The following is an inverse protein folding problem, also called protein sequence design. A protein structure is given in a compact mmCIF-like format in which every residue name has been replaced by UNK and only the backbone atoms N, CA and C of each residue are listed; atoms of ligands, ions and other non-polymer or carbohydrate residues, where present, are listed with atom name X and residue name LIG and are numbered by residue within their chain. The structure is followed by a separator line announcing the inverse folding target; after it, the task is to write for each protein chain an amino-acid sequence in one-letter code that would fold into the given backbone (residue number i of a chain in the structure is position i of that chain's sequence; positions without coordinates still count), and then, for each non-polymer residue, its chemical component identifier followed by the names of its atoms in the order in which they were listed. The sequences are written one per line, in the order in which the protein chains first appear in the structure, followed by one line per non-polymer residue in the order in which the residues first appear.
data_IF_692956147246
#
_entry.id   IF_692956147246
#
_cell.length_a   1.000
_cell.length_b   1.000
_cell.length_c   1.000
_cell.angle_alpha   90.00
_cell.angle_beta   90.00
_cell.angle_gamma   90.00
#
_symmetry.space_group_name_H-M   'P 1'
#
loop_
_entity.id
_entity.type
_entity.pdbx_description
1 polymer ?
#
# COMPACT_ATOMS: atom_id res chain seq x y z
N UNK A 1 -29.78 -37.69 26.87
CA UNK A 1 -29.24 -37.48 25.43
C UNK A 1 -28.63 -36.30 25.12
N UNK A 2 -27.83 -35.13 25.74
CA UNK A 2 -27.97 -34.17 24.96
C UNK A 2 -26.56 -34.16 23.78
N UNK A 3 -26.93 -34.46 22.27
CA UNK A 3 -25.98 -34.19 21.55
C UNK A 3 -24.82 -32.66 21.43
N UNK A 4 -23.73 -32.73 21.81
CA UNK A 4 -22.87 -31.68 21.59
C UNK A 4 -22.29 -31.57 20.14
N UNK A 5 -22.84 -30.62 19.25
CA UNK A 5 -22.32 -30.56 18.19
C UNK A 5 -21.15 -29.68 18.19
N UNK A 6 -19.43 -30.40 18.37
CA UNK A 6 -18.13 -29.93 17.58
C UNK A 6 -18.45 -28.97 16.66
N UNK A 7 -18.73 -27.77 16.63
CA UNK A 7 -18.44 -27.29 14.97
C UNK A 7 -16.60 -27.24 15.20
N UNK A 8 -16.30 -27.74 13.86
CA UNK A 8 -15.10 -27.95 13.55
C UNK A 8 -14.41 -26.36 13.05
N UNK A 9 -14.27 -25.30 13.89
CA UNK A 9 -13.53 -24.73 12.70
C UNK A 9 -12.79 -24.77 12.18
N UNK A 10 -13.03 -25.40 10.69
CA UNK A 10 -12.27 -25.04 9.04
C UNK A 10 -10.78 -24.02 9.66
N UNK A 11 -9.82 -24.51 9.59
CA UNK A 11 -8.51 -23.93 9.39
C UNK A 11 -8.72 -22.78 8.33
N UNK A 12 -8.71 -21.87 8.08
CA UNK A 12 -8.50 -20.72 6.76
C UNK A 12 -7.29 -21.36 6.50
N UNK A 13 -7.52 -21.45 5.19
CA UNK A 13 -5.95 -22.02 4.39
C UNK A 13 -4.92 -21.01 4.78
N UNK A 14 -3.25 -21.03 5.00
CA UNK A 14 -2.79 -20.07 4.97
C UNK A 14 -2.10 -19.63 3.31
N UNK A 15 -2.40 -18.29 3.86
CA UNK A 15 -2.12 -17.73 1.88
C UNK A 15 -0.93 -18.41 1.81
N UNK A 16 -0.71 -18.61 0.68
CA UNK A 16 0.42 -19.03 -0.05
C UNK A 16 1.26 -17.38 -0.66
N UNK A 17 2.46 -17.82 0.05
CA UNK A 17 3.42 -16.53 -0.03
C UNK A 17 4.39 -16.74 -1.26
N UNK A 18 3.88 -16.16 -2.74
CA UNK A 18 4.80 -16.15 -3.98
C UNK A 18 5.67 -14.85 -4.50
N UNK A 19 6.73 -15.23 -4.31
CA UNK A 19 7.50 -14.02 -4.86
C UNK A 19 7.18 -14.04 -5.98
N UNK A 20 7.27 -13.14 -7.25
CA UNK A 20 6.91 -12.99 -8.49
C UNK A 20 7.72 -11.77 -8.86
N UNK A 21 7.69 -11.68 -10.19
CA UNK A 21 8.37 -10.45 -11.05
C UNK A 21 7.99 -10.58 -12.58
N UNK A 22 8.01 -8.92 -12.75
CA UNK A 22 7.10 -8.55 -13.76
C UNK A 22 8.28 -7.00 -14.49
N UNK A 23 8.21 -6.96 -15.86
CA UNK A 23 8.50 -5.77 -16.48
C UNK A 23 7.94 -4.57 -15.98
N UNK A 24 9.32 -3.70 -15.58
CA UNK A 24 8.57 -2.13 -16.01
C UNK A 24 8.49 -1.37 -17.23
N UNK A 25 8.37 -0.53 -17.19
CA UNK A 25 8.35 0.51 -18.36
C UNK A 25 9.56 0.42 -19.42
N UNK A 26 10.39 0.09 -18.38
CA UNK A 26 11.76 1.18 -18.54
C UNK A 26 12.48 -0.63 -19.13
N UNK A 27 12.10 -1.76 -18.65
CA UNK A 27 12.67 -3.31 -18.86
C UNK A 27 13.46 -3.80 -17.21
N UNK A 28 12.95 -3.06 -16.32
CA UNK A 28 13.44 -3.46 -15.22
C UNK A 28 12.60 -4.52 -14.70
N UNK A 29 13.45 -5.45 -14.06
CA UNK A 29 12.61 -6.37 -13.52
C UNK A 29 12.13 -6.18 -12.17
N UNK A 30 10.43 -5.71 -11.73
CA UNK A 30 10.07 -5.72 -10.45
C UNK A 30 9.93 -6.69 -9.72
N UNK A 31 10.53 -6.85 -8.57
CA UNK A 31 9.96 -7.89 -7.69
C UNK A 31 8.91 -7.56 -6.77
N UNK A 32 8.40 -8.71 -6.32
CA UNK A 32 6.69 -8.34 -5.64
C UNK A 32 6.79 -10.02 -4.49
N UNK A 33 5.89 -9.49 -3.47
CA UNK A 33 5.28 -10.70 -2.99
C UNK A 33 4.23 -10.86 -3.22
N UNK A 34 3.47 -11.76 -3.10
CA UNK A 34 1.86 -12.12 -3.42
C UNK A 34 1.17 -12.36 -2.56
N UNK A 35 0.10 -12.18 -1.71
CA UNK A 35 -0.70 -12.87 -0.81
C UNK A 35 -1.75 -13.24 -1.19
N UNK A 36 -2.32 -14.30 -2.26
CA UNK A 36 -3.55 -14.66 -2.15
C UNK A 36 -4.26 -16.08 -1.32
N UNK A 37 -5.51 -14.91 -0.79
CA UNK A 37 -6.20 -16.09 -0.07
C UNK A 37 -7.38 -16.24 0.02
N UNK A 38 -7.95 -15.17 -1.27
CA UNK A 38 -9.23 -15.33 -1.63
C UNK A 38 -9.29 -15.19 -3.36
N UNK A 39 -10.66 -15.31 -3.46
CA UNK A 39 -10.81 -16.17 -5.25
C UNK A 39 -10.52 -14.45 -6.51
N UNK A 40 -10.89 -14.82 -7.47
CA UNK A 40 -10.59 -13.40 -8.11
C UNK A 40 -11.32 -12.23 -8.14
N UNK A 41 -12.19 -12.08 -7.94
CA UNK A 41 -13.17 -11.46 -7.79
C UNK A 41 -12.90 -10.58 -6.49
N UNK A 42 -11.99 -10.89 -4.94
CA UNK A 42 -11.81 -10.56 -4.20
C UNK A 42 -11.06 -9.00 -4.37
N UNK A 43 -11.38 -8.10 -3.49
CA UNK A 43 -10.27 -6.85 -3.85
C UNK A 43 -8.98 -7.14 -3.27
N UNK A 44 -8.01 -6.75 -4.03
CA UNK A 44 -6.50 -6.47 -3.66
C UNK A 44 -5.90 -5.48 -3.81
N UNK A 45 -5.00 -5.34 -2.89
CA UNK A 45 -4.19 -4.08 -2.20
C UNK A 45 -2.34 -4.17 -2.76
N UNK A 46 -2.54 -3.33 -3.28
CA UNK A 46 -0.68 -3.15 -4.01
C UNK A 46 -0.50 -2.52 -2.50
N UNK A 47 0.69 -2.62 -2.33
CA UNK A 47 1.33 -2.38 -0.98
C UNK A 47 2.32 -1.50 -1.32
N UNK A 48 3.56 -0.49 -1.47
CA UNK A 48 4.57 0.45 -1.60
C UNK A 48 4.97 1.36 -0.37
N UNK A 49 6.49 0.22 -0.35
CA UNK A 49 7.10 0.59 0.54
C UNK A 49 7.24 1.91 0.72
N UNK A 50 8.00 2.36 2.31
CA UNK A 50 8.96 3.92 2.46
C UNK A 50 10.04 3.78 1.72
N UNK A 51 10.87 5.08 2.13
CA UNK A 51 12.30 5.25 1.59
C UNK A 51 13.31 4.12 2.55
N UNK A 52 13.80 3.56 1.99
CA UNK A 52 14.99 2.59 2.26
C UNK A 52 15.03 1.18 3.12
N UNK A 53 13.52 0.89 2.48
CA UNK A 53 12.74 -0.01 2.68
C UNK A 53 12.71 -1.06 1.76
N UNK A 54 11.61 -2.19 1.72
CA UNK A 54 11.39 -3.28 0.56
C UNK A 54 10.12 -3.78 0.71
N UNK A 55 9.54 -4.49 0.00
CA UNK A 55 8.41 -5.27 0.31
C UNK A 55 8.22 -6.03 1.23
N UNK A 56 9.38 -6.36 2.24
CA UNK A 56 9.23 -6.73 3.39
C UNK A 56 8.45 -5.38 4.66
N UNK A 57 8.67 -4.57 4.93
CA UNK A 57 7.38 -3.78 5.30
C UNK A 57 6.40 -4.56 5.31
N UNK A 58 6.06 -4.78 4.36
CA UNK A 58 4.34 -5.84 4.63
C UNK A 58 4.19 -6.76 5.27
N UNK A 59 5.39 -7.66 5.78
CA UNK A 59 5.43 -9.20 5.92
C UNK A 59 4.37 -9.45 7.06
N UNK A 60 4.08 -8.38 8.33
CA UNK A 60 3.30 -8.66 9.21
C UNK A 60 1.89 -7.83 8.82
N UNK A 61 1.59 -7.48 7.72
CA UNK A 61 0.61 -6.32 7.31
C UNK A 61 0.01 -7.28 6.09
N UNK A 62 0.59 -7.40 5.48
CA UNK A 62 -0.25 -9.16 4.33
C UNK A 62 -1.45 -9.74 4.89
N UNK A 63 -0.47 -10.41 5.51
CA UNK A 63 -1.69 -12.01 6.46
C UNK A 63 -2.83 -10.60 6.74
N UNK A 64 -2.70 -10.01 7.59
CA UNK A 64 -3.71 -8.94 8.46
C UNK A 64 -4.69 -8.80 7.22
N UNK A 65 -4.53 -8.32 6.31
CA UNK A 65 -5.08 -8.24 5.35
C UNK A 65 -5.69 -8.97 4.08
N UNK A 66 -4.93 -10.09 4.67
CA UNK A 66 -5.69 -11.66 4.19
C UNK A 66 -6.98 -11.90 4.71
N UNK A 67 -6.93 -11.69 6.48
CA UNK A 67 -7.63 -12.08 7.34
C UNK A 67 -9.20 -11.07 7.37
N UNK A 68 -8.78 -10.05 6.59
CA UNK A 68 -9.59 -8.86 6.61
C UNK A 68 -10.90 -9.19 5.10
N UNK A 69 -10.15 -9.93 4.52
CA UNK A 69 -11.02 -10.49 2.91
C UNK A 69 -10.14 -9.56 1.72
N UNK A 70 -9.09 -9.18 1.43
CA UNK A 70 -8.62 -8.44 0.74
C UNK A 70 -7.50 -10.01 0.36
N UNK A 71 -7.14 -9.31 -0.99
CA UNK A 71 -5.99 -10.38 -1.36
C UNK A 71 -5.08 -9.09 -1.84
N UNK A 72 -2.85 -8.95 -1.64
CA UNK A 72 -2.37 -8.05 -1.38
C UNK A 72 -1.29 -8.12 -2.18
N UNK A 73 -0.10 -7.52 -2.59
CA UNK A 73 0.82 -7.77 -3.55
C UNK A 73 1.97 -6.13 -3.00
N UNK A 74 3.02 -7.00 -2.11
CA UNK A 74 4.49 -6.28 -1.70
C UNK A 74 5.19 -6.37 -2.85
N UNK A 75 5.13 -4.78 -2.88
CA UNK A 75 6.13 -4.62 -4.24
C UNK A 75 7.80 -3.70 -3.62
N UNK A 76 8.26 -4.40 -4.66
CA UNK A 76 10.11 -3.53 -4.59
C UNK A 76 9.75 -2.73 -5.59
N UNK A 77 9.82 -1.57 -5.22
CA UNK A 77 10.21 -0.09 -5.81
C UNK A 77 11.91 -0.12 -6.26
N UNK A 78 11.90 0.63 -7.26
CA UNK A 78 13.76 0.80 -7.45
C UNK A 78 14.43 1.92 -6.44
N UNK A 79 14.04 2.30 -5.51
CA UNK A 79 14.27 3.39 -4.33
C UNK A 79 13.72 2.27 -3.22
N UNK A 80 14.97 2.16 -2.52
CA UNK A 80 15.24 1.04 -1.58
C UNK A 80 16.10 -0.11 -1.11
N UNK A 81 15.82 -0.48 0.38
CA UNK A 81 17.01 -1.12 0.70
C UNK A 81 16.65 -2.51 1.11
N UNK A 82 16.13 -2.70 2.30
CA UNK A 82 15.87 -3.52 3.01
C UNK A 82 14.97 -3.16 4.28
N UNK A 83 13.70 -4.35 4.64
CA UNK A 83 13.03 -4.13 5.86
C UNK A 83 12.73 -5.54 6.49
N UNK A 84 12.73 -5.70 7.69
CA UNK A 84 11.93 -7.11 8.07
C UNK A 84 12.92 -8.19 7.59
N UNK A 85 14.30 -8.29 7.25
CA UNK A 85 15.62 -9.15 6.71
C UNK A 85 15.23 -9.60 5.11
N UNK A 86 14.20 -8.63 4.66
CA UNK A 86 13.91 -9.19 2.86
C UNK A 86 14.67 -7.48 2.28
N UNK A 87 15.43 -8.18 1.25
CA UNK A 87 16.26 -7.27 0.04
C UNK A 87 15.13 -6.75 -0.52
N UNK A 88 15.51 -5.39 -0.67
CA UNK A 88 14.89 -5.19 -2.06
C UNK A 88 15.69 -5.47 -3.68
N UNK A 89 14.79 -6.07 -3.82
CA UNK A 89 15.49 -6.78 -5.31
C UNK A 89 15.31 -5.72 -6.71
N UNK A 90 15.01 -4.83 -6.61
CA UNK A 90 14.31 -4.69 -7.85
C UNK A 90 15.19 -3.23 -7.55
N UNK A 91 15.55 -2.33 -6.65
CA UNK A 91 16.61 -1.68 -6.32
C UNK A 91 18.13 -1.98 -6.46
N UNK A 92 18.24 -3.09 -6.35
CA UNK A 92 19.58 -3.85 -6.50
C UNK A 92 19.99 -3.98 -7.85
N UNK A 93 18.67 -4.68 -8.45
CA UNK A 93 19.05 -4.65 -10.55
C UNK A 93 18.97 -3.05 -10.96
N UNK A 94 18.44 -2.07 -10.28
CA UNK A 94 18.22 -0.64 -10.78
C UNK A 94 19.69 -0.43 -10.42
N UNK A 95 20.20 -0.32 -9.57
CA UNK A 95 21.50 0.03 -9.30
C UNK A 95 22.72 -0.32 -10.21
N UNK A 96 22.50 -2.27 -10.33
CA UNK A 96 23.39 -3.13 -10.99
C UNK A 96 23.11 -2.47 -12.71
N UNK A 97 21.98 -1.95 -13.25
CA UNK A 97 21.81 -1.76 -14.39
C UNK A 97 22.02 -0.35 -15.04
N UNK A 98 22.58 0.56 -13.43
CA UNK A 98 22.77 2.33 -13.19
C UNK A 98 21.59 2.91 -14.33
N UNK A 99 20.50 2.27 -13.85
CA UNK A 99 19.16 3.29 -13.90
C UNK A 99 18.74 4.11 -12.43
N UNK A 100 18.34 5.30 -12.88
CA UNK A 100 17.57 6.36 -12.42
C UNK A 100 16.77 5.43 -10.79
N UNK A 101 17.01 5.89 -9.46
CA UNK A 101 16.23 5.60 -8.57
C UNK A 101 16.21 6.35 -7.32
N UNK A 102 15.64 7.86 -8.38
CA UNK A 102 15.22 8.71 -7.21
C UNK A 102 13.65 8.16 -6.63
N UNK A 103 13.36 9.12 -5.68
CA UNK A 103 11.69 8.88 -5.60
C UNK A 103 10.42 8.40 -6.19
N UNK A 104 10.89 9.55 -7.81
CA UNK A 104 9.89 9.47 -8.47
C UNK A 104 10.23 8.86 -9.74
N UNK A 105 11.58 7.71 -10.03
CA UNK A 105 11.84 7.06 -10.34
C UNK A 105 10.92 5.77 -10.53
N UNK A 106 10.23 5.99 -9.29
CA UNK A 106 9.67 4.33 -8.58
C UNK A 106 8.68 4.48 -9.52
N UNK A 107 8.31 5.20 -9.95
CA UNK A 107 6.66 5.76 -10.77
C UNK A 107 6.22 4.53 -11.79
N UNK A 108 7.32 4.33 -12.87
CA UNK A 108 7.02 3.16 -13.65
C UNK A 108 7.14 2.20 -13.00
N UNK A 109 7.72 1.74 -11.84
CA UNK A 109 7.80 0.33 -11.68
C UNK A 109 5.98 0.05 -10.55
N UNK A 110 5.65 1.06 -9.91
CA UNK A 110 4.48 1.01 -9.15
C UNK A 110 3.33 0.90 -10.72
N UNK A 111 3.73 2.06 -11.52
CA UNK A 111 2.27 1.34 -12.52
C UNK A 111 2.50 0.46 -13.38
N UNK A 112 3.69 -0.50 -13.54
CA UNK A 112 3.97 -1.80 -13.81
C UNK A 112 2.88 -2.86 -13.19
N UNK A 113 2.66 -2.42 -11.63
CA UNK A 113 2.02 -3.82 -10.57
C UNK A 113 0.67 -3.48 -10.96
N UNK A 114 0.41 -2.26 -11.07
CA UNK A 114 -0.83 -2.12 -11.50
C UNK A 114 -1.30 -2.56 -12.63
N UNK A 115 -0.77 -2.65 -13.92
CA UNK A 115 -0.84 -3.27 -15.23
C UNK A 115 -0.69 -5.27 -15.17
N UNK A 116 0.06 -4.90 -14.48
CA UNK A 116 0.42 -6.54 -14.45
C UNK A 116 -0.56 -7.11 -13.33
N UNK A 117 -0.78 -6.66 -11.94
CA UNK A 117 -1.91 -6.88 -11.55
C UNK A 117 -3.36 -7.48 -12.47
N UNK A 118 -4.10 -6.51 -13.62
CA UNK A 118 -4.66 -6.50 -14.41
C UNK A 118 -5.23 -7.35 -15.19
N UNK A 119 -3.50 -7.88 -15.51
CA UNK A 119 -3.53 -8.86 -16.39
C UNK A 119 -3.97 -10.43 -15.50
N UNK A 120 -3.68 -10.49 -14.12
CA UNK A 120 -3.84 -11.88 -14.06
C UNK A 120 -5.05 -12.41 -13.53
N UNK A 121 -5.47 -13.79 -13.93
CA UNK A 121 -6.94 -14.09 -13.34
C UNK A 121 -7.44 -13.77 -12.08
N UNK A 122 -6.58 -13.65 -11.12
CA UNK A 122 -6.91 -13.00 -9.97
C UNK A 122 -6.68 -11.33 -9.49
N UNK A 123 -7.20 -11.03 -10.69
CA UNK A 123 -6.58 -9.16 -11.06
C UNK A 123 -8.21 -8.84 -11.14
N UNK A 124 -9.26 -9.12 -11.22
CA UNK A 124 -11.15 -8.82 -11.48
C UNK A 124 -11.40 -8.20 -10.24
N UNK A 125 -11.18 -8.27 -9.58
CA UNK A 125 -11.89 -7.38 -8.10
C UNK A 125 -11.23 -5.87 -7.70
N UNK A 126 -11.83 -5.02 -7.16
CA UNK A 126 -11.37 -3.85 -6.80
C UNK A 126 -10.01 -3.45 -6.34
N UNK A 127 -9.22 -2.73 -7.14
CA UNK A 127 -7.50 -3.26 -6.85
C UNK A 127 -7.56 -1.02 -5.83
N UNK A 128 -6.70 -1.80 -4.89
CA UNK A 128 -6.87 -0.35 -3.66
C UNK A 128 -5.13 0.13 -4.35
N UNK A 129 -4.57 1.24 -4.29
CA UNK A 129 -3.57 1.21 -3.58
C UNK A 129 -2.79 1.92 -2.18
N UNK A 130 -2.15 1.06 -1.91
CA UNK A 130 -1.53 1.77 -0.74
C UNK A 130 -0.17 2.16 -0.36
N UNK A 131 0.21 3.16 0.01
CA UNK A 131 1.52 3.88 0.28
C UNK A 131 2.40 4.15 1.24
N UNK A 132 3.41 4.26 1.86
CA UNK A 132 4.42 4.32 2.93
C UNK A 132 5.24 5.60 2.49
N UNK A 133 5.18 6.36 3.52
CA UNK A 133 6.08 7.73 3.29
C UNK A 133 5.76 8.30 1.55
N UNK A 134 7.33 8.48 0.67
CA UNK A 134 6.95 8.92 -0.49
C UNK A 134 5.99 8.47 -1.30
N UNK A 135 5.99 6.69 -1.30
CA UNK A 135 4.96 6.31 -1.71
C UNK A 135 3.82 6.32 -2.01
N UNK A 136 3.27 6.70 -0.49
CA UNK A 136 2.53 7.19 -0.12
C UNK A 136 1.86 8.86 -0.56
N UNK A 137 2.60 9.55 -1.28
CA UNK A 137 2.53 10.60 -2.09
C UNK A 137 2.31 10.37 -3.19
N UNK A 138 3.08 9.08 -3.70
CA UNK A 138 2.72 8.65 -5.28
C UNK A 138 1.77 7.95 -5.26
N UNK A 139 1.43 7.39 -4.81
CA UNK A 139 0.01 6.55 -4.68
C UNK A 139 -1.17 7.74 -4.86
N UNK A 140 -1.11 8.76 -4.58
CA UNK A 140 -1.62 10.09 -4.78
C UNK A 140 -1.82 10.76 -5.78
N UNK A 141 -0.75 10.89 -5.70
CA UNK A 141 -0.25 11.17 -7.73
C UNK A 141 -1.19 10.18 -8.62
N UNK A 142 -0.49 9.41 -8.32
CA UNK A 142 -1.55 8.56 -9.49
C UNK A 142 -2.65 8.30 -9.40
N UNK A 143 -3.36 8.31 -8.26
CA UNK A 143 -5.11 8.62 -8.41
C UNK A 143 -5.48 10.02 -8.83
N UNK A 144 -4.80 10.45 -8.52
CA UNK A 144 -5.50 12.10 -9.29
C UNK A 144 -5.01 12.31 -10.56
N UNK A 145 -3.99 11.83 -11.01
CA UNK A 145 -3.61 11.75 -12.42
C UNK A 145 -3.65 10.95 -13.74
N UNK A 146 -4.58 9.69 -12.85
CA UNK A 146 -4.92 8.68 -13.76
C UNK A 146 -6.23 8.03 -13.16
N UNK A 147 -7.22 8.51 -13.71
CA UNK A 147 -8.74 8.26 -13.88
C UNK A 147 -8.89 6.80 -13.91
N UNK A 148 -9.42 6.29 -12.44
CA UNK A 148 -9.97 5.06 -13.19
C UNK A 148 -8.79 3.92 -12.78
N UNK A 149 -7.65 4.39 -12.56
CA UNK A 149 -6.29 3.80 -11.71
C UNK A 149 -6.59 2.57 -10.24
N UNK A 150 -7.35 3.35 -9.43
CA UNK A 150 -7.71 2.35 -8.51
C UNK A 150 -9.23 2.52 -7.94
N UNK A 151 -9.80 1.84 -7.17
CA UNK A 151 -11.23 1.92 -6.16
C UNK A 151 -11.02 2.82 -5.23
N UNK A 152 -10.08 3.01 -4.44
CA UNK A 152 -9.49 3.79 -3.03
C UNK A 152 -7.63 3.87 -2.64
N UNK A 153 -7.59 4.41 -2.19
CA UNK A 153 -5.94 5.18 -2.28
C UNK A 153 -5.95 5.01 -0.54
N UNK A 154 -4.54 4.30 0.24
CA UNK A 154 -4.30 4.55 1.57
C UNK A 154 -2.77 5.01 1.67
N UNK A 155 -2.97 6.33 2.08
CA UNK A 155 -1.62 6.99 1.93
C UNK A 155 -0.87 7.33 3.83
N UNK A 156 -0.15 6.80 3.97
CA UNK A 156 0.48 6.99 5.27
C UNK A 156 1.84 7.91 5.29
N UNK A 157 2.09 8.74 6.06
CA UNK A 157 2.74 9.76 6.04
C UNK A 157 3.22 10.55 4.81
N UNK A 158 2.07 10.66 3.84
CA UNK A 158 2.40 11.47 2.69
C UNK A 158 3.21 12.68 2.72
N UNK A 159 3.61 13.25 2.02
CA UNK A 159 4.11 14.81 2.28
C UNK A 159 4.76 15.63 0.51
N UNK A 160 4.83 16.85 0.44
CA UNK A 160 5.48 17.35 -0.96
C UNK A 160 7.00 16.82 -0.65
N UNK A 161 7.34 15.44 -0.93
CA UNK A 161 8.74 15.31 -0.75
C UNK A 161 9.63 15.60 -2.69
N UNK A 162 8.74 16.14 -3.44
CA UNK A 162 9.19 16.20 -4.79
C UNK A 162 9.55 17.74 -5.40
N UNK A 163 9.99 17.92 -5.86
CA UNK A 163 9.99 19.19 -6.88
C UNK A 163 9.16 19.34 -7.73
N UNK A 164 8.27 20.13 -8.21
CA UNK A 164 8.05 21.28 -7.47
C UNK A 164 7.08 20.85 -5.51
N UNK A 165 7.44 21.70 -5.07
CA UNK A 165 6.71 21.75 -3.83
C UNK A 165 5.37 21.64 -3.48
N UNK A 166 4.39 21.44 -4.26
CA UNK A 166 3.13 20.94 -5.00
C UNK A 166 2.73 20.69 -5.43
N UNK A 167 3.49 19.65 -5.93
CA UNK A 167 3.51 18.36 -6.55
C UNK A 167 2.24 17.31 -6.62
N UNK A 168 2.21 16.97 -5.07
CA UNK A 168 1.28 16.11 -4.70
C UNK A 168 -0.03 16.88 -4.54
N UNK A 169 0.47 17.49 -4.10
CA UNK A 169 -1.38 18.72 -3.69
C UNK A 169 -2.00 18.94 -5.19
N UNK A 170 -1.24 19.31 -5.93
CA UNK A 170 -1.74 19.56 -7.30
C UNK A 170 -2.47 18.39 -7.77
N UNK A 171 -2.21 17.12 -7.94
CA UNK A 171 -2.56 15.98 -8.37
C UNK A 171 -4.02 15.59 -7.08
N UNK A 172 -3.40 15.85 -5.78
CA UNK A 172 -4.21 15.28 -4.77
C UNK A 172 -5.92 16.18 -5.37
N UNK A 173 -5.86 17.35 -5.92
CA UNK A 173 -7.25 18.03 -6.59
C UNK A 173 -8.07 17.42 -6.87
N UNK A 174 -7.30 16.41 -7.90
CA UNK A 174 -8.44 16.00 -9.12
C UNK A 174 -8.82 14.38 -8.61
N UNK A 175 -8.46 13.87 -7.35
CA UNK A 175 -8.68 12.49 -6.61
C UNK A 175 -10.09 12.30 -6.74
N UNK A 176 -10.82 11.66 -7.55
CA UNK A 176 -12.61 10.87 -6.89
C UNK A 176 -12.56 10.11 -6.74
N UNK A 177 -11.44 9.35 -6.05
CA UNK A 177 -11.68 7.77 -5.24
C UNK A 177 -11.73 7.79 -3.61
N UNK A 178 -12.07 7.60 -2.77
CA UNK A 178 -12.11 7.19 -1.36
C UNK A 178 -10.83 7.44 -1.09
N UNK A 179 -10.15 8.15 -0.01
CA UNK A 179 -8.99 8.57 0.48
C UNK A 179 -8.74 8.39 1.90
N UNK A 180 -7.71 7.50 2.56
CA UNK A 180 -7.74 7.54 3.80
C UNK A 180 -6.10 7.95 4.06
N UNK A 181 -5.99 8.72 4.61
CA UNK A 181 -4.64 9.34 5.28
C UNK A 181 -4.56 9.22 6.81
N UNK A 182 -3.15 8.80 7.04
CA UNK A 182 -2.70 8.93 8.52
C UNK A 182 -1.30 9.01 8.35
N UNK A 183 -0.63 9.13 9.25
CA UNK A 183 0.97 9.14 9.70
C UNK A 183 1.37 8.84 11.63
N UNK A 184 2.38 9.23 11.62
CA UNK A 184 2.70 9.62 13.03
C UNK A 184 2.00 10.91 13.74
N UNK A 185 2.17 11.11 14.87
CA UNK A 185 1.40 12.11 15.71
C UNK A 185 2.00 13.52 15.79
N UNK A 186 3.56 13.59 14.94
CA UNK A 186 3.76 14.81 14.47
C UNK A 186 3.94 15.18 13.23
N UNK A 187 3.47 14.32 12.07
CA UNK A 187 3.35 14.65 10.74
C UNK A 187 2.58 15.11 10.15
N UNK A 188 1.52 15.79 10.82
CA UNK A 188 0.65 16.42 10.67
C UNK A 188 0.63 17.77 9.14
N UNK A 189 1.45 18.46 9.98
CA UNK A 189 1.71 19.68 8.96
C UNK A 189 2.40 18.58 7.36
N UNK A 190 2.93 17.78 7.27
CA UNK A 190 3.55 17.70 6.00
C UNK A 190 2.90 17.23 5.24
N UNK A 191 1.24 16.81 5.45
CA UNK A 191 0.22 15.98 5.25
C UNK A 191 -1.07 17.09 4.53
N UNK A 192 -1.39 17.80 5.74
CA UNK A 192 -2.54 18.53 6.37
C UNK A 192 -2.29 19.22 4.89
N UNK A 193 -1.98 20.20 3.68
CA UNK A 193 -2.72 20.69 2.66
C UNK A 193 -3.10 20.09 1.55
N UNK A 194 -2.09 18.49 1.40
CA UNK A 194 -2.16 17.62 0.66
C UNK A 194 -3.36 17.23 0.59
N UNK A 195 -4.05 16.72 2.12
CA UNK A 195 -5.42 16.11 2.56
C UNK A 195 -6.52 17.24 2.15
N UNK A 196 -6.23 18.66 2.34
CA UNK A 196 -7.15 20.11 2.42
C UNK A 196 -7.36 19.93 0.91
N UNK A 197 -6.38 19.48 0.12
CA UNK A 197 -6.93 19.81 -1.55
C UNK A 197 -7.60 18.69 -1.94
N UNK A 198 -7.60 17.38 -1.15
CA UNK A 198 -8.67 16.17 -1.82
C UNK A 198 -9.99 16.34 -1.48
N UNK A 199 -10.70 16.35 -2.72
CA UNK A 199 -12.66 16.57 -2.81
C UNK A 199 -13.15 16.52 -1.76
N UNK A 200 -14.06 17.44 -1.19
CA UNK A 200 -14.79 16.83 -0.22
C UNK A 200 -15.67 15.94 -0.44
N UNK A 201 -15.96 14.72 0.71
CA UNK A 201 -16.94 13.69 0.54
C UNK A 201 -15.80 12.53 0.19
N UNK A 202 -15.23 12.62 0.02
CA UNK A 202 -13.75 11.40 -0.61
C UNK A 202 -12.64 11.15 0.39
N UNK A 203 -12.55 11.60 1.38
CA UNK A 203 -11.27 11.98 1.92
C UNK A 203 -11.51 11.45 3.58
N UNK A 204 -11.07 10.56 4.44
CA UNK A 204 -11.30 10.54 6.11
C UNK A 204 -9.27 10.99 5.99
N UNK A 205 -9.27 10.84 7.76
CA UNK A 205 -7.49 11.07 8.26
C UNK A 205 -7.94 10.31 9.56
N UNK A 206 -6.74 9.50 10.09
CA UNK A 206 -6.47 9.51 11.23
C UNK A 206 -5.68 9.77 11.89
N UNK A 207 -5.23 10.86 12.87
CA UNK A 207 -4.05 10.99 13.61
C UNK A 207 -4.52 10.55 15.35
N UNK A 208 -2.88 9.60 15.87
CA UNK A 208 -3.66 9.51 17.38
C UNK A 208 -3.12 10.19 18.15
N UNK A 209 -3.99 10.04 19.29
CA UNK A 209 -3.82 10.82 20.40
C UNK A 209 -2.26 10.90 21.41
N UNK A 210 -1.59 9.82 20.52
CA UNK A 210 -0.32 8.98 21.36
C UNK A 210 0.77 8.95 20.53
N UNK A 211 1.56 7.48 20.71
CA UNK A 211 2.07 6.70 20.05
C UNK A 211 1.69 6.55 18.80
N UNK A 212 2.80 6.52 17.82
CA UNK A 212 2.79 6.15 16.11
C UNK A 212 4.14 6.09 15.64
N UNK A 213 4.42 5.95 14.44
CA UNK A 213 5.66 5.81 13.46
C UNK A 213 5.69 6.06 12.05
N UNK A 214 6.64 6.58 11.40
CA UNK A 214 6.86 7.11 10.26
C UNK A 214 6.07 5.58 8.93
N UNK A 215 5.45 6.12 8.00
CA UNK A 215 4.72 5.01 7.47
C UNK A 215 4.23 3.91 7.86
N UNK A 216 4.14 3.23 6.92
CA UNK A 216 3.07 1.93 7.16
C UNK A 216 3.65 1.10 8.65
N UNK A 217 4.97 1.46 8.82
CA UNK A 217 5.09 0.40 10.46
C UNK A 217 4.96 1.03 11.29
N UNK A 218 4.00 2.11 11.20
CA UNK A 218 2.98 1.88 12.72
C UNK A 218 2.23 0.72 12.94
N UNK A 219 1.89 -0.15 11.56
CA UNK A 219 0.76 -1.10 12.04
C UNK A 219 1.66 -2.61 12.62
N UNK A 220 2.99 -2.59 12.47
CA UNK A 220 3.31 -3.59 13.18
C UNK A 220 3.10 -3.84 14.24
N UNK A 221 3.44 -5.16 14.64
CA UNK A 221 3.44 -5.70 16.08
C UNK A 221 3.72 -5.28 17.04
N UNK A 222 4.85 -4.93 16.75
CA UNK A 222 6.39 -3.89 18.09
C UNK A 222 5.74 -2.58 18.35
N UNK A 223 4.77 -2.04 17.37
CA UNK A 223 4.59 -0.49 17.39
C UNK A 223 3.73 -0.25 17.90
N UNK A 224 4.41 0.55 19.40
CA UNK A 224 3.12 1.56 20.19
C UNK A 224 2.14 2.12 19.58
N UNK A 225 0.65 2.17 20.04
CA UNK A 225 -0.11 2.10 19.37
C UNK A 225 -1.14 1.83 17.71
N UNK A 226 -0.03 0.62 17.34
CA UNK A 226 -0.56 -0.25 16.42
C UNK A 226 -1.96 -0.47 16.30
N UNK A 227 -2.86 -0.73 17.47
CA UNK A 227 -3.92 -0.74 17.04
C UNK A 227 -4.96 -0.23 17.07
N UNK A 228 -4.58 1.10 17.02
CA UNK A 228 -5.49 2.13 17.07
C UNK A 228 -5.49 2.28 15.35
N UNK A 229 -4.33 2.07 14.96
CA UNK A 229 -4.16 2.50 13.72
C UNK A 229 -5.12 1.34 12.73
N UNK A 230 -4.87 0.10 12.98
CA UNK A 230 -5.88 -1.03 12.11
C UNK A 230 -7.24 -0.84 12.66
N UNK A 231 -7.82 -0.21 14.00
CA UNK A 231 -8.91 0.22 13.54
C UNK A 231 -9.75 1.11 12.41
N UNK A 232 -8.74 2.04 12.78
CA UNK A 232 -9.00 3.00 11.71
C UNK A 232 -9.02 2.60 9.86
N UNK A 233 -7.49 1.96 9.59
CA UNK A 233 -7.40 0.88 8.47
C UNK A 233 -8.96 0.41 8.63
N UNK A 234 -9.33 -0.69 9.01
CA UNK A 234 -10.24 -1.64 9.26
C UNK A 234 -12.09 -0.87 9.11
N UNK A 235 -12.31 0.47 9.40
CA UNK A 235 -13.19 0.99 9.14
C UNK A 235 -12.61 1.60 7.83
N UNK A 236 -12.14 1.95 7.37
CA UNK A 236 -11.63 2.05 6.02
C UNK A 236 -11.93 1.36 4.77
N UNK A 237 -11.57 0.07 5.73
CA UNK A 237 -11.62 -0.96 4.39
C UNK A 237 -13.26 -1.85 4.23
N UNK A 238 -13.62 -1.78 5.58
CA UNK A 238 -15.15 -1.88 5.22
C UNK A 238 -15.58 -1.94 4.47
N UNK A 239 -15.87 -0.69 3.98
CA UNK A 239 -16.61 -0.68 2.49
C UNK A 239 -16.23 -0.85 0.97
N UNK A 240 -15.02 -2.22 1.08
CA UNK A 240 -14.53 -2.36 -0.03
C UNK A 240 -14.01 -4.43 -0.24
N UNK A 241 -14.92 -4.36 0.77
CA UNK A 241 -14.85 -5.99 1.22
C UNK A 241 -16.18 -6.55 0.09
N UNK A 242 -15.50 -7.99 0.03
CA UNK A 242 -17.06 -8.52 -0.59
C UNK A 242 -18.65 -8.56 0.33
#
# INVERSE_FOLDING_TARGET
LAWLLLATAAALPSAALETVTFPSADGLAVTADLYLAHGPDAPLILLFHQADYSRGEYREIAPRLNALGFNALAVDQRSGRSAQMVSNETAARARAAKKPQSYLDALPDMRAAVAWVRSQPFGKGKLLLWGSSYSASLVLKMAGDEPGICAAVLAFSPGEYFSPGDLIRTSAAKIRVPVFVTSGPFEKSDWEGIFQAIPPGSKVSFLPEGDGRHGSSTLWSGSAGNEAYWKAVESFLSGFRP
#
